data_IF_480194841296
#
_entry.id   IF_480194841296
#
_cell.length_a   1.000
_cell.length_b   1.000
_cell.length_c   1.000
_cell.angle_alpha   90.00
_cell.angle_beta   90.00
_cell.angle_gamma   90.00
#
_symmetry.space_group_name_H-M   'P 1'
#
loop_
_entity.id
_entity.type
_entity.pdbx_description
1 polymer ?
#
# COMPACT_ATOMS: atom_id res chain seq x y z
N UNK A 1 -29.84 26.62 -4.00
CA UNK A 1 -28.82 26.04 -3.60
C UNK A 1 -28.09 25.46 -5.00
N UNK A 2 -27.24 25.63 -5.91
CA UNK A 2 -26.98 24.98 -7.35
C UNK A 2 -26.04 23.68 -6.47
N UNK A 3 -26.32 22.77 -7.13
CA UNK A 3 -25.31 21.76 -6.79
C UNK A 3 -24.73 21.42 -7.83
N UNK A 4 -23.48 22.59 -7.55
CA UNK A 4 -22.02 22.19 -8.54
C UNK A 4 -21.84 21.27 -9.00
N UNK A 5 -21.63 21.08 -10.17
CA UNK A 5 -21.22 19.86 -10.68
C UNK A 5 -20.40 19.15 -9.79
N UNK A 6 -20.36 17.82 -9.33
CA UNK A 6 -19.69 17.12 -8.04
C UNK A 6 -17.84 16.96 -8.84
N UNK A 7 -17.68 16.54 -10.03
CA UNK A 7 -16.72 16.41 -10.85
C UNK A 7 -15.30 18.16 -10.98
N UNK A 8 -16.74 19.07 -10.69
CA UNK A 8 -15.86 20.50 -11.16
C UNK A 8 -15.04 20.49 -9.60
N UNK A 9 -16.15 20.45 -8.53
CA UNK A 9 -16.23 20.38 -6.97
C UNK A 9 -14.47 19.29 -6.84
N UNK A 10 -13.92 18.48 -7.49
CA UNK A 10 -13.13 17.54 -6.98
C UNK A 10 -12.16 18.61 -7.32
N UNK A 11 -11.64 19.42 -8.43
CA UNK A 11 -10.63 20.14 -8.71
C UNK A 11 -10.76 21.23 -7.84
N UNK A 12 -11.78 22.23 -7.28
CA UNK A 12 -11.55 23.05 -6.74
C UNK A 12 -11.33 22.54 -5.04
N UNK A 13 -11.63 21.67 -4.51
CA UNK A 13 -10.99 21.03 -3.46
C UNK A 13 -9.35 20.32 -3.40
N UNK A 14 -9.00 20.39 -4.03
CA UNK A 14 -7.39 19.59 -4.31
C UNK A 14 -6.92 20.40 -5.61
N UNK A 15 -6.51 21.51 -4.69
CA UNK A 15 -5.21 22.10 -5.66
C UNK A 15 -3.78 21.83 -5.51
N UNK A 16 -3.26 21.53 -6.55
CA UNK A 16 -1.32 21.10 -6.46
C UNK A 16 -1.11 21.79 -5.39
N UNK A 17 -0.30 21.89 -4.46
CA UNK A 17 0.88 22.29 -3.59
C UNK A 17 2.26 21.44 -3.98
N UNK A 18 2.42 20.53 -4.65
CA UNK A 18 3.65 19.43 -4.78
C UNK A 18 2.94 17.69 -4.55
N UNK A 19 3.37 17.68 -3.54
CA UNK A 19 3.10 16.38 -2.47
C UNK A 19 1.92 15.60 -3.40
N UNK A 20 0.86 16.07 -3.89
CA UNK A 20 -0.06 15.90 -3.62
C UNK A 20 -0.27 15.40 -5.05
N UNK A 21 0.98 15.86 -6.08
CA UNK A 21 0.60 15.74 -7.57
C UNK A 21 0.01 14.48 -7.88
N UNK A 22 0.24 12.73 -6.94
CA UNK A 22 -0.62 11.55 -7.94
C UNK A 22 -1.65 12.15 -7.83
N UNK A 23 -2.72 12.34 -6.81
CA UNK A 23 -3.79 12.64 -5.82
C UNK A 23 -4.58 13.64 -7.57
N UNK A 24 -3.60 14.63 -7.43
CA UNK A 24 -4.35 15.78 -8.05
C UNK A 24 -4.43 15.58 -9.98
N UNK A 25 -3.28 14.44 -10.51
CA UNK A 25 -3.28 13.71 -11.80
C UNK A 25 -3.93 12.93 -12.01
N UNK A 26 -4.70 12.20 -11.15
CA UNK A 26 -5.47 11.16 -10.79
C UNK A 26 -6.84 12.37 -11.15
N UNK A 27 -7.41 13.06 -10.07
CA UNK A 27 -8.52 14.24 -11.02
C UNK A 27 -8.43 14.92 -11.95
N UNK A 28 -7.47 15.17 -12.22
CA UNK A 28 -7.47 15.47 -13.83
C UNK A 28 -8.10 14.63 -15.06
N UNK A 29 -7.37 13.83 -14.71
CA UNK A 29 -7.65 12.31 -15.59
C UNK A 29 -9.15 11.96 -15.40
N UNK A 30 -9.94 11.95 -14.58
CA UNK A 30 -11.13 11.45 -14.20
C UNK A 30 -11.93 12.90 -14.66
N UNK A 31 -11.55 14.02 -14.38
CA UNK A 31 -12.66 15.39 -15.05
C UNK A 31 -12.42 14.71 -16.58
N UNK A 32 -11.12 14.37 -17.25
CA UNK A 32 -10.92 14.77 -18.39
C UNK A 32 -11.83 13.56 -19.30
N UNK A 33 -11.78 12.30 -18.49
CA UNK A 33 -12.44 10.75 -18.70
C UNK A 33 -13.59 11.02 -19.30
N UNK A 34 -14.53 11.92 -17.82
CA UNK A 34 -16.06 12.10 -18.11
C UNK A 34 -16.42 12.60 -19.11
N UNK A 35 -15.44 13.70 -19.95
CA UNK A 35 -15.63 14.44 -21.01
C UNK A 35 -14.83 14.04 -22.36
N UNK A 36 -14.35 12.80 -22.16
CA UNK A 36 -13.31 12.56 -23.15
C UNK A 36 -12.37 13.06 -24.32
N UNK A 37 -11.59 13.89 -23.30
CA UNK A 37 -10.85 15.21 -23.76
C UNK A 37 -9.27 14.54 -23.26
N UNK A 38 -8.95 12.98 -22.47
CA UNK A 38 -7.78 12.75 -21.81
C UNK A 38 -6.42 12.69 -22.85
N UNK A 39 -7.01 12.28 -24.03
CA UNK A 39 -6.24 12.74 -24.83
C UNK A 39 -5.02 13.46 -25.16
N UNK A 40 -5.82 14.58 -25.20
CA UNK A 40 -4.66 16.28 -25.10
C UNK A 40 -3.74 16.18 -24.29
N UNK A 41 -4.12 15.05 -22.96
CA UNK A 41 -2.25 15.19 -21.93
C UNK A 41 -1.69 14.14 -22.65
N UNK A 42 -1.81 13.44 -23.71
CA UNK A 42 -0.47 12.00 -24.38
C UNK A 42 -0.24 12.71 -25.38
N UNK A 43 -0.81 13.20 -25.96
CA UNK A 43 -0.10 13.78 -27.82
C UNK A 43 -0.03 15.49 -27.39
N UNK A 44 1.13 15.43 -28.56
CA UNK A 44 1.82 16.79 -28.94
C UNK A 44 1.13 17.78 -29.10
N UNK A 45 1.13 18.64 -28.65
CA UNK A 45 0.43 20.23 -29.23
C UNK A 45 0.09 19.92 -30.86
N UNK A 46 -0.94 19.57 -31.29
CA UNK A 46 -1.24 19.73 -32.75
C UNK A 46 -0.82 20.82 -33.93
N UNK A 47 0.19 20.68 -34.58
CA UNK A 47 0.41 21.67 -35.40
C UNK A 47 -0.62 22.41 -35.53
N UNK A 48 -0.40 23.62 -36.13
CA UNK A 48 -1.50 24.58 -36.95
C UNK A 48 -2.05 24.32 -38.52
N UNK A 49 -2.93 23.89 -39.01
CA UNK A 49 -3.00 23.30 -40.16
C UNK A 49 -3.01 24.24 -40.94
N UNK A 50 -2.02 24.31 -42.61
CA UNK A 50 -1.91 25.27 -43.25
C UNK A 50 -3.05 25.97 -44.50
N UNK A 51 -2.92 26.97 -44.41
CA UNK A 51 -4.11 27.90 -45.49
C UNK A 51 -5.12 27.30 -46.13
N UNK A 52 -4.33 26.29 -46.97
CA UNK A 52 -4.93 25.47 -48.11
C UNK A 52 -5.37 24.07 -47.44
N UNK A 53 -5.03 23.63 -46.06
CA UNK A 53 -5.53 22.18 -45.70
C UNK A 53 -7.19 22.11 -45.74
N UNK A 54 -7.43 20.84 -45.75
CA UNK A 54 -8.97 19.99 -46.75
C UNK A 54 -9.58 20.69 -45.03
N UNK A 55 -11.33 20.77 -45.45
CA UNK A 55 -11.86 20.86 -44.65
C UNK A 55 -11.76 20.18 -43.06
N UNK A 56 -12.13 18.64 -43.28
CA UNK A 56 -12.13 17.28 -42.25
C UNK A 56 -10.77 17.76 -41.66
N UNK A 57 -9.57 18.13 -41.95
CA UNK A 57 -8.44 18.68 -41.05
C UNK A 57 -8.31 19.50 -39.88
N UNK A 58 -9.08 20.83 -41.04
CA UNK A 58 -9.08 21.95 -40.00
C UNK A 58 -10.63 21.46 -38.93
N UNK A 59 -11.62 20.54 -39.82
CA UNK A 59 -12.59 20.22 -38.13
C UNK A 59 -12.08 19.63 -37.26
N UNK A 60 -11.09 18.44 -37.96
CA UNK A 60 -10.15 17.51 -36.81
C UNK A 60 -9.69 18.34 -35.42
N UNK A 61 -8.42 19.84 -36.10
CA UNK A 61 -7.76 20.79 -35.90
C UNK A 61 -8.67 21.14 -34.50
N UNK A 62 -9.59 22.28 -34.87
CA UNK A 62 -10.67 22.97 -33.97
C UNK A 62 -10.89 21.92 -32.57
N UNK A 63 -11.41 20.39 -33.20
CA UNK A 63 -12.01 19.52 -32.25
C UNK A 63 -10.81 19.44 -31.13
N UNK A 64 -9.93 19.52 -31.52
CA UNK A 64 -8.37 19.16 -30.72
C UNK A 64 -7.97 20.35 -29.95
N UNK A 65 -8.55 21.44 -30.37
CA UNK A 65 -8.50 22.88 -29.43
C UNK A 65 -8.81 22.82 -28.51
N UNK A 66 -10.42 22.87 -28.93
CA UNK A 66 -11.48 22.86 -28.01
C UNK A 66 -11.21 21.92 -27.04
N UNK A 67 -10.82 20.65 -26.90
CA UNK A 67 -10.34 19.54 -25.88
C UNK A 67 -9.14 19.99 -25.16
N UNK A 68 -7.74 20.57 -26.32
CA UNK A 68 -6.75 21.13 -25.33
C UNK A 68 -7.38 22.33 -24.16
N UNK A 69 -7.94 23.64 -25.06
CA UNK A 69 -8.48 24.67 -24.01
C UNK A 69 -8.99 24.42 -22.71
N UNK A 70 -10.09 23.28 -23.22
CA UNK A 70 -10.53 23.03 -21.29
C UNK A 70 -9.52 21.91 -20.66
N UNK A 71 -9.14 21.20 -21.30
CA UNK A 71 -7.65 20.87 -20.10
C UNK A 71 -6.92 21.25 -19.27
N UNK A 72 -6.53 22.49 -20.47
CA UNK A 72 -5.34 23.61 -19.99
C UNK A 72 -6.23 24.39 -19.08
N UNK A 73 -7.83 25.02 -18.85
CA UNK A 73 -8.66 25.65 -17.77
C UNK A 73 -8.30 24.91 -16.63
N UNK A 74 -8.69 23.72 -16.62
CA UNK A 74 -9.07 22.47 -15.51
C UNK A 74 -7.49 22.63 -14.54
N UNK A 75 -6.37 22.52 -15.50
CA UNK A 75 -5.06 22.25 -15.12
C UNK A 75 -4.74 23.81 -14.63
N UNK A 76 -4.93 24.84 -15.37
CA UNK A 76 -4.38 26.15 -14.31
C UNK A 76 -5.39 26.42 -13.70
N UNK A 77 -6.72 26.05 -13.28
CA UNK A 77 -7.73 26.75 -12.35
C UNK A 77 -7.02 25.76 -10.66
N UNK A 78 -6.61 24.28 -11.07
CA UNK A 78 -6.30 23.62 -9.70
C UNK A 78 -5.13 23.33 -9.67
N UNK A 79 -4.31 24.33 -9.85
CA UNK A 79 -3.24 24.56 -9.64
C UNK A 79 -2.51 25.79 -8.71
N UNK A 80 -1.53 26.21 -7.64
CA UNK A 80 -1.53 27.52 -7.24
C UNK A 80 -1.23 28.58 -8.19
N UNK A 81 -1.32 29.55 -7.31
CA UNK A 81 -0.98 30.86 -8.25
C UNK A 81 0.53 30.70 -8.77
N UNK A 82 1.07 30.74 -7.85
CA UNK A 82 3.04 30.03 -8.34
C UNK A 82 3.07 29.63 -9.62
N UNK A 83 2.25 28.55 -9.34
CA UNK A 83 2.50 27.16 -10.57
C UNK A 83 1.99 27.63 -11.84
N UNK A 84 0.36 28.64 -11.95
CA UNK A 84 0.06 28.74 -12.69
C UNK A 84 0.71 29.73 -13.42
N UNK A 85 1.26 30.63 -12.63
CA UNK A 85 2.04 32.17 -13.89
C UNK A 85 3.36 31.36 -14.58
N UNK A 86 4.04 30.07 -14.03
CA UNK A 86 5.25 29.04 -14.91
C UNK A 86 4.38 28.27 -16.19
N UNK A 87 2.69 27.66 -16.06
CA UNK A 87 2.47 26.94 -17.03
C UNK A 87 1.39 27.64 -17.88
N UNK A 88 1.11 28.99 -17.94
CA UNK A 88 0.13 29.86 -18.00
C UNK A 88 0.87 29.93 -19.75
N UNK A 89 2.06 30.18 -19.83
CA UNK A 89 2.84 30.48 -21.20
C UNK A 89 2.85 29.27 -22.04
N UNK A 90 2.71 28.22 -21.55
CA UNK A 90 2.84 27.05 -22.15
C UNK A 90 1.59 26.99 -23.23
N UNK A 91 1.55 25.93 -24.93
CA UNK A 91 1.28 26.16 -25.61
C UNK A 91 -0.15 24.90 -25.82
N UNK A 92 0.08 23.97 -25.27
CA UNK A 92 -0.79 22.84 -25.05
C UNK A 92 -1.02 22.12 -23.57
N UNK A 93 -2.20 21.69 -22.93
CA UNK A 93 -2.32 21.25 -21.98
C UNK A 93 -0.71 19.93 -21.70
N UNK A 94 -0.39 19.16 -22.88
CA UNK A 94 0.35 18.03 -22.89
C UNK A 94 1.65 18.86 -22.48
N UNK A 95 1.98 19.86 -22.64
CA UNK A 95 3.44 20.95 -21.97
C UNK A 95 2.89 20.98 -20.83
N UNK A 96 2.17 21.53 -20.20
CA UNK A 96 1.52 21.66 -18.70
C UNK A 96 2.06 20.21 -17.80
N UNK A 97 1.83 19.14 -18.37
CA UNK A 97 1.58 17.98 -17.82
C UNK A 97 2.76 17.54 -17.46
N UNK A 98 3.39 17.60 -18.69
CA UNK A 98 5.31 17.19 -18.89
C UNK A 98 6.08 17.94 -18.19
N UNK A 99 6.01 19.45 -17.47
CA UNK A 99 6.93 20.15 -17.12
C UNK A 99 5.96 19.92 -15.19
N UNK A 100 4.78 19.54 -14.87
CA UNK A 100 4.37 19.44 -13.79
C UNK A 100 5.17 17.98 -13.61
N UNK A 101 5.19 17.13 -14.05
CA UNK A 101 5.54 15.55 -14.35
C UNK A 101 7.54 15.90 -13.81
N UNK A 102 7.83 17.01 -14.64
CA UNK A 102 9.45 17.30 -14.31
C UNK A 102 9.61 17.41 -13.12
N UNK A 103 8.81 18.26 -12.28
CA UNK A 103 9.30 18.73 -11.36
C UNK A 103 8.77 18.03 -9.90
N UNK A 104 7.51 17.22 -10.21
CA UNK A 104 6.92 16.37 -9.15
C UNK A 104 6.81 15.13 -9.34
N UNK A 105 6.92 14.36 -10.35
CA UNK A 105 7.69 12.89 -11.27
C UNK A 105 8.34 12.09 -10.15
N UNK A 106 9.47 12.39 -9.97
CA UNK A 106 10.15 11.69 -9.46
C UNK A 106 10.03 11.55 -7.47
N UNK A 107 9.76 12.80 -7.62
CA UNK A 107 9.16 12.80 -5.62
C UNK A 107 8.18 11.84 -5.81
N UNK A 108 7.33 11.79 -6.82
CA UNK A 108 6.06 11.30 -6.85
C UNK A 108 6.22 9.55 -6.33
N UNK A 109 7.33 9.34 -7.44
CA UNK A 109 7.58 7.96 -7.77
C UNK A 109 8.20 7.29 -6.44
N UNK A 110 9.46 8.01 -6.28
CA UNK A 110 9.92 7.67 -4.83
C UNK A 110 8.79 7.56 -3.80
N UNK A 111 8.09 8.83 -3.74
CA UNK A 111 6.99 8.43 -2.18
C UNK A 111 5.77 6.98 -2.51
N UNK A 112 5.57 6.76 -3.19
CA UNK A 112 4.66 5.46 -3.77
C UNK A 112 5.79 4.34 -3.76
N UNK A 113 6.62 4.19 -4.09
CA UNK A 113 8.19 3.42 -3.86
C UNK A 113 7.87 2.90 -2.57
N UNK A 114 8.43 3.88 -1.55
CA UNK A 114 8.59 4.15 0.09
C UNK A 114 7.41 3.74 0.71
N UNK A 115 6.14 4.20 0.07
CA UNK A 115 5.01 3.70 1.13
C UNK A 115 4.65 2.21 0.69
N UNK A 116 4.63 1.59 -0.33
CA UNK A 116 4.98 0.13 -0.77
C UNK A 116 5.86 -0.37 -0.25
N UNK A 117 6.66 -0.18 0.21
CA UNK A 117 7.50 -1.05 0.76
C UNK A 117 7.54 -1.02 2.08
N UNK A 118 6.98 -0.11 2.74
CA UNK A 118 6.48 -0.37 4.47
C UNK A 118 5.66 -1.59 4.19
N UNK A 119 4.79 -1.80 3.67
CA UNK A 119 3.63 -3.00 3.83
C UNK A 119 4.15 -3.89 3.61
N UNK A 120 4.89 -4.36 1.89
CA UNK A 120 5.63 -5.52 1.67
C UNK A 120 6.51 -6.13 2.75
N UNK A 121 7.67 -5.31 3.30
CA UNK A 121 8.74 -5.52 4.13
C UNK A 121 8.01 -5.56 5.68
N UNK A 122 6.71 -5.25 5.90
CA UNK A 122 6.39 -5.31 7.32
C UNK A 122 6.38 -6.50 7.97
N UNK A 123 6.77 -6.80 9.29
CA UNK A 123 6.67 -8.20 9.89
C UNK A 123 6.70 -7.61 11.45
N UNK A 124 5.79 -8.74 11.67
CA UNK A 124 4.92 -8.83 13.01
C UNK A 124 6.00 -9.19 14.16
N UNK A 125 6.95 -8.84 14.69
CA UNK A 125 7.45 -9.28 16.34
C UNK A 125 6.72 -10.09 16.88
N UNK A 126 7.67 -11.09 17.86
CA UNK A 126 6.69 -11.63 18.81
C UNK A 126 6.19 -11.12 19.48
N UNK A 127 6.64 -9.98 20.54
CA UNK A 127 5.74 -9.71 21.31
C UNK A 127 5.61 -8.56 21.67
N UNK A 128 4.91 -8.31 20.03
CA UNK A 128 3.71 -7.31 19.59
C UNK A 128 2.19 -8.20 19.64
N UNK A 129 1.38 -7.38 20.12
CA UNK A 129 -0.08 -7.66 19.75
C UNK A 129 -0.24 -7.20 18.39
N UNK A 130 -0.95 -8.45 18.00
CA UNK A 130 -1.54 -8.58 16.76
C UNK A 130 -2.58 -7.33 16.58
N UNK A 131 -3.04 -6.94 17.17
CA UNK A 131 -4.57 -5.99 17.24
C UNK A 131 -3.12 -4.87 16.57
N UNK A 132 -1.89 -4.06 17.28
CA UNK A 132 -1.06 -2.90 17.03
C UNK A 132 -0.80 -3.29 15.37
N UNK A 133 0.05 -4.47 15.35
CA UNK A 133 0.73 -5.11 14.07
C UNK A 133 -0.54 -4.84 12.62
N UNK A 134 -2.08 -5.19 12.69
CA UNK A 134 -3.02 -4.83 12.09
C UNK A 134 -3.12 -3.88 11.81
N UNK A 135 -3.39 -2.68 12.75
CA UNK A 135 -3.76 -1.75 12.59
C UNK A 135 -2.62 -0.52 12.01
N UNK A 136 -0.90 -0.93 12.10
CA UNK A 136 -0.07 -0.36 11.63
C UNK A 136 -0.31 -0.98 9.87
N UNK A 137 -0.32 -1.89 9.73
CA UNK A 137 -0.49 -2.19 8.36
C UNK A 137 -1.93 -1.75 7.58
N UNK A 138 -2.60 -1.34 7.48
CA UNK A 138 -3.92 -0.41 7.81
C UNK A 138 -3.64 0.87 7.46
N UNK A 139 -2.60 1.07 8.25
CA UNK A 139 -2.03 2.75 7.97
C UNK A 139 -1.11 2.65 6.93
N UNK A 140 -0.60 1.96 6.77
CA UNK A 140 0.64 1.43 5.35
C UNK A 140 -0.06 1.09 3.88
N UNK A 141 -1.39 0.30 4.30
CA UNK A 141 -2.35 0.81 3.15
C UNK A 141 -2.47 1.99 2.72
N UNK A 142 -3.45 2.22 3.78
CA UNK A 142 -3.94 3.89 3.92
C UNK A 142 -2.56 5.17 3.09
N UNK A 143 -1.24 5.00 3.43
CA UNK A 143 -0.93 5.95 2.95
C UNK A 143 -0.25 5.26 1.48
N UNK A 144 -0.03 4.15 1.11
CA UNK A 144 0.68 3.56 -0.23
C UNK A 144 -0.98 4.37 -0.70
N UNK A 145 -2.26 3.81 -0.83
CA UNK A 145 -3.26 4.21 -1.52
C UNK A 145 -2.92 6.14 -1.79
N UNK A 146 -2.92 6.76 -0.67
CA UNK A 146 -2.37 8.21 -1.06
C UNK A 146 -1.16 8.61 -1.77
N UNK A 147 -0.61 7.66 -2.08
CA UNK A 147 0.33 7.94 -3.10
C UNK A 147 0.23 6.81 -4.35
N UNK A 148 -1.37 6.85 -4.80
CA UNK A 148 -1.47 6.39 -6.00
C UNK A 148 -1.31 4.73 -5.94
N UNK A 149 -1.21 3.81 -4.40
CA UNK A 149 -1.20 2.22 -5.11
C UNK A 149 -2.99 1.81 -5.15
N UNK A 150 -3.44 0.75 -5.55
CA UNK A 150 -4.42 -0.04 -6.01
C UNK A 150 -4.35 -1.35 -4.86
N UNK A 151 -4.85 -1.27 -3.56
CA UNK A 151 -4.85 -2.39 -2.58
C UNK A 151 -6.39 -3.00 -2.24
N UNK A 152 -6.78 -3.74 -3.07
CA UNK A 152 -8.15 -4.35 -3.21
C UNK A 152 -7.80 -5.14 -1.31
N UNK A 153 -8.92 -5.14 -0.80
CA UNK A 153 -9.47 -5.72 0.37
C UNK A 153 -8.55 -7.04 0.60
N UNK A 154 -9.04 -8.24 -0.35
CA UNK A 154 -8.71 -9.40 -0.18
C UNK A 154 -7.18 -9.42 -0.53
N UNK A 155 -6.17 -9.12 -1.28
CA UNK A 155 -4.80 -8.26 -0.98
C UNK A 155 -4.38 -7.71 0.04
N UNK A 156 -5.09 -6.77 0.50
CA UNK A 156 -4.69 -6.47 2.52
C UNK A 156 -4.61 -7.41 3.09
N UNK A 157 -5.58 -8.13 2.94
CA UNK A 157 -5.57 -9.32 3.91
C UNK A 157 -4.79 -10.98 4.05
N UNK A 158 -4.61 -10.93 2.65
CA UNK A 158 -3.64 -11.72 2.04
C UNK A 158 -2.20 -11.48 2.81
N UNK A 159 -2.09 -9.96 2.68
CA UNK A 159 -0.53 -9.12 3.04
C UNK A 159 -0.52 -9.07 4.45
N UNK A 160 -1.67 -8.84 5.33
CA UNK A 160 -1.58 -9.32 6.85
C UNK A 160 -0.87 -10.73 7.01
N UNK A 161 -1.79 -11.46 6.36
CA UNK A 161 -1.37 -13.20 6.86
C UNK A 161 0.14 -13.21 6.96
N UNK A 162 0.21 -12.76 5.75
CA UNK A 162 1.80 -13.52 5.42
C UNK A 162 3.29 -12.46 6.45
N UNK A 163 2.23 -11.63 6.81
CA UNK A 163 3.61 -10.57 7.43
C UNK A 163 3.53 -10.81 9.23
N UNK A 164 2.53 -11.67 9.41
CA UNK A 164 2.17 -11.95 10.87
C UNK A 164 3.54 -12.92 11.45
N UNK A 165 3.22 -13.05 12.74
CA UNK A 165 4.85 -13.76 13.42
C UNK A 165 4.66 -15.02 13.41
N UNK A 166 5.83 -15.99 13.44
CA UNK A 166 5.79 -17.46 13.08
C UNK A 166 4.59 -18.05 14.50
N UNK A 167 3.98 -17.60 15.25
CA UNK A 167 3.56 -17.92 16.36
C UNK A 167 1.24 -18.35 15.81
N UNK A 168 2.10 -17.41 14.56
CA UNK A 168 0.06 -17.32 13.82
C UNK A 168 0.15 -18.21 12.69
N UNK A 169 1.01 -19.34 12.01
CA UNK A 169 1.26 -19.97 11.61
C UNK A 169 0.21 -20.99 11.60
N UNK A 170 -0.30 -21.54 12.96
CA UNK A 170 -1.38 -22.24 12.84
C UNK A 170 -3.15 -21.52 12.67
N UNK A 171 -3.03 -20.20 12.81
CA UNK A 171 -4.12 -19.88 12.29
C UNK A 171 -4.15 -19.37 10.95
N UNK A 172 -2.76 -19.15 9.94
CA UNK A 172 -2.46 -18.99 8.41
C UNK A 172 -3.16 -20.39 7.92
N UNK A 173 -2.79 -21.53 8.25
CA UNK A 173 -2.76 -22.42 7.32
C UNK A 173 -4.84 -22.95 8.38
N UNK A 174 -5.05 -22.71 9.08
CA UNK A 174 -6.50 -22.39 9.64
C UNK A 174 -7.48 -22.22 7.62
N UNK A 175 -6.84 -20.21 7.95
CA UNK A 175 -7.38 -20.04 7.04
C UNK A 175 -7.43 -20.51 5.85
N UNK A 176 -6.31 -20.79 5.22
CA UNK A 176 -5.60 -21.32 3.70
C UNK A 176 -6.74 -22.52 3.51
N UNK A 177 -6.55 -23.74 4.30
CA UNK A 177 -7.10 -24.86 4.46
C UNK A 177 -8.63 -24.73 3.94
N UNK A 178 -9.36 -24.08 5.44
CA UNK A 178 -10.74 -23.92 5.43
C UNK A 178 -11.47 -23.29 3.63
N UNK A 179 -10.54 -22.45 3.13
CA UNK A 179 -10.86 -21.18 2.22
C UNK A 179 -11.43 -19.93 2.85
N UNK A 180 -11.08 -19.56 4.00
CA UNK A 180 -12.00 -18.63 4.86
C UNK A 180 -12.10 -17.56 4.06
N UNK A 181 -12.86 -16.67 4.06
CA UNK A 181 -13.00 -15.48 3.14
C UNK A 181 -13.38 -13.87 4.20
N UNK A 182 -12.30 -13.49 5.12
CA UNK A 182 -12.53 -13.09 5.98
C UNK A 182 -12.20 -11.30 5.51
N UNK A 183 -13.53 -10.28 5.66
CA UNK A 183 -13.06 -8.78 5.74
C UNK A 183 -12.27 -8.56 6.90
N UNK A 184 -11.68 -7.14 6.75
CA UNK A 184 -10.79 -6.95 7.51
C UNK A 184 -11.28 -6.54 8.69
N UNK A 185 -12.47 -6.38 9.18
CA UNK A 185 -12.75 -6.34 10.66
C UNK A 185 -13.03 -7.57 11.05
N UNK A 186 -13.45 -8.75 10.50
CA UNK A 186 -13.34 -9.98 10.94
C UNK A 186 -12.22 -10.84 11.04
N UNK A 187 -11.35 -10.69 10.47
CA UNK A 187 -10.03 -11.02 10.18
C UNK A 187 -9.34 -10.50 11.61
N UNK A 188 -9.52 -8.97 12.01
CA UNK A 188 -8.75 -8.63 13.18
C UNK A 188 -9.35 -9.36 14.74
N UNK A 189 -11.16 -9.87 14.84
CA UNK A 189 -11.37 -10.19 15.64
C UNK A 189 -10.76 -11.56 15.79
N UNK A 190 -10.60 -12.39 14.90
CA UNK A 190 -10.76 -14.04 15.08
C UNK A 190 -8.89 -14.05 15.27
N UNK A 191 -8.03 -13.12 15.09
CA UNK A 191 -6.83 -13.19 14.93
C UNK A 191 -5.90 -12.91 16.53
N UNK A 192 -7.39 -11.73 16.97
CA UNK A 192 -7.29 -11.78 18.27
C UNK A 192 -7.83 -12.18 19.70
N UNK A 193 -8.89 -13.45 18.88
CA UNK A 193 -9.33 -14.49 19.78
C UNK A 193 -8.30 -15.49 19.62
N UNK A 194 -7.71 -15.59 18.51
CA UNK A 194 -6.15 -16.86 18.19
C UNK A 194 -5.30 -16.40 19.35
N UNK A 195 -5.01 -14.77 19.29
CA UNK A 195 -4.16 -14.52 20.65
C UNK A 195 -4.34 -15.11 21.98
N UNK A 196 -5.73 -14.69 22.31
CA UNK A 196 -6.06 -14.21 23.70
C UNK A 196 -6.16 -16.00 23.76
N UNK A 197 -6.53 -16.94 23.02
CA UNK A 197 -6.46 -18.24 23.33
C UNK A 197 -5.36 -18.99 23.38
N UNK A 198 -3.96 -18.60 22.92
CA UNK A 198 -3.09 -19.22 23.11
C UNK A 198 -2.13 -18.26 24.29
N UNK A 199 -2.39 -17.13 24.85
CA UNK A 199 -1.66 -16.40 25.56
C UNK A 199 -0.35 -15.92 25.19
N UNK A 200 -0.49 -15.57 24.15
CA UNK A 200 0.71 -15.31 23.43
C UNK A 200 1.05 -13.98 23.72
N UNK A 201 0.44 -12.82 24.39
CA UNK A 201 0.90 -12.04 25.14
C UNK A 201 0.23 -11.89 26.32
N UNK A 202 0.93 -11.07 27.01
CA UNK A 202 0.58 -11.06 28.65
C UNK A 202 0.58 -9.87 28.72
N UNK A 203 -1.16 -9.61 29.50
CA UNK A 203 -1.26 -8.49 29.67
C UNK A 203 -0.80 -7.68 30.91
N UNK A 204 0.37 -6.68 30.53
CA UNK A 204 0.87 -6.24 31.94
C UNK A 204 -0.22 -6.31 33.38
N UNK A 205 -1.03 -6.05 33.30
CA UNK A 205 -1.90 -5.42 34.03
C UNK A 205 -2.21 -7.19 35.28
N UNK A 206 -1.86 -8.36 34.21
CA UNK A 206 -2.30 -9.71 35.03
C UNK A 206 -1.19 -10.40 35.71
N UNK A 207 0.42 -9.45 35.71
CA UNK A 207 1.45 -9.52 36.72
C UNK A 207 0.92 -8.92 37.95
N UNK A 208 -0.27 -8.71 38.57
CA UNK A 208 -0.80 -7.93 39.93
C UNK A 208 -1.38 -8.66 40.34
N UNK A 209 -1.69 -10.01 40.24
CA UNK A 209 -3.28 -10.76 40.45
C UNK A 209 -2.71 -12.10 40.81
N UNK A 210 -1.40 -12.25 41.38
CA UNK A 210 -1.10 -13.41 42.22
C UNK A 210 -0.25 -13.37 43.36
N UNK A 211 -1.27 -13.79 44.72
CA UNK A 211 -0.51 -13.99 45.80
C UNK A 211 0.39 -12.90 46.69
N UNK A 212 -0.35 -12.62 47.79
CA UNK A 212 0.32 -12.20 49.12
C UNK A 212 -0.19 -13.49 49.83
N UNK A 213 0.51 -14.16 50.70
CA UNK A 213 0.34 -14.25 51.91
C UNK A 213 2.23 -14.04 52.62
N UNK A 214 2.14 -13.57 53.63
CA UNK A 214 3.28 -13.35 54.17
C UNK A 214 4.17 -14.05 54.68
N UNK A 215 5.65 -14.48 54.33
CA UNK A 215 6.38 -13.99 55.44
C UNK A 215 7.90 -15.25 55.27
N UNK A 216 9.32 -14.42 55.86
CA UNK A 216 10.40 -14.89 56.08
C UNK A 216 11.71 -14.86 55.23
N UNK A 217 12.70 -14.14 55.00
CA UNK A 217 13.90 -14.14 55.34
C UNK A 217 14.40 -15.33 54.42
N UNK A 218 15.20 -15.12 52.77
CA UNK A 218 16.27 -15.03 53.19
C UNK A 218 17.11 -16.41 52.29
N UNK A 219 17.37 -16.43 50.89
CA UNK A 219 17.93 -17.55 50.43
C UNK A 219 18.63 -16.84 49.11
N UNK A 220 20.10 -16.84 48.46
CA UNK A 220 20.43 -16.37 47.67
C UNK A 220 20.25 -16.93 46.45
N UNK A 221 20.04 -16.62 45.65
CA UNK A 221 19.89 -17.37 44.11
C UNK A 221 21.62 -16.97 43.01
N UNK A 222 21.86 -18.74 43.17
CA UNK A 222 22.99 -18.34 42.07
C UNK A 222 22.48 -18.59 40.46
N UNK A 223 23.09 -17.64 39.89
CA UNK A 223 22.58 -17.19 38.40
C UNK A 223 23.35 -18.91 37.47
N UNK A 224 22.44 -19.67 37.13
CA UNK A 224 23.26 -20.49 35.90
C UNK A 224 22.28 -20.31 34.92
N UNK A 225 22.88 -19.51 33.76
CA UNK A 225 22.91 -19.88 32.16
C UNK A 225 23.35 -20.97 31.90
N UNK A 226 22.94 -21.58 31.06
CA UNK A 226 23.28 -22.75 30.53
C UNK A 226 22.69 -24.11 29.91
N UNK A 227 21.92 -24.27 30.53
CA UNK A 227 21.15 -25.50 29.98
C UNK A 227 20.26 -25.74 28.78
N UNK A 228 19.40 -24.80 28.57
CA UNK A 228 18.62 -24.60 27.71
C UNK A 228 18.86 -24.14 26.19
N UNK A 229 20.20 -23.96 25.59
CA UNK A 229 20.78 -23.73 24.18
C UNK A 229 20.98 -25.41 23.87
N UNK A 230 21.86 -26.11 24.31
CA UNK A 230 22.84 -27.19 24.34
C UNK A 230 21.38 -28.60 24.23
N UNK A 231 20.30 -28.34 24.56
CA UNK A 231 19.47 -29.40 24.81
C UNK A 231 18.51 -28.74 23.37
N UNK A 232 18.25 -27.71 23.03
CA UNK A 232 17.56 -27.46 21.37
C UNK A 232 18.44 -27.88 20.42
N UNK A 233 20.16 -27.80 20.76
CA UNK A 233 21.00 -28.47 19.15
C UNK A 233 20.82 -29.72 19.25
N UNK A 234 20.82 -30.16 20.41
CA UNK A 234 20.33 -31.62 19.99
C UNK A 234 19.44 -32.71 19.55
N UNK A 235 18.15 -31.40 20.19
CA UNK A 235 17.05 -32.31 19.00
C UNK A 235 16.84 -31.56 17.95
N UNK A 236 17.94 -30.92 17.34
CA UNK A 236 17.93 -30.44 15.65
C UNK A 236 19.00 -31.11 14.79
N UNK A 237 19.81 -31.53 15.65
CA UNK A 237 20.70 -33.07 14.92
C UNK A 237 20.06 -33.81 14.57
N UNK A 238 19.17 -34.50 16.08
CA UNK A 238 18.62 -35.70 16.34
C UNK A 238 16.80 -35.66 14.77
N UNK A 239 16.54 -34.62 14.50
CA UNK A 239 15.54 -34.11 13.25
C UNK A 239 16.41 -34.55 12.13
N UNK A 240 17.93 -34.11 11.33
CA UNK A 240 18.27 -34.30 10.50
C UNK A 240 18.85 -35.95 10.45
N UNK A 241 19.09 -36.10 11.15
CA UNK A 241 19.42 -37.80 10.91
C UNK A 241 18.40 -38.50 10.43
N UNK A 242 17.11 -38.65 10.84
CA UNK A 242 16.11 -38.61 10.36
C UNK A 242 15.46 -38.58 8.70
N UNK A 243 16.23 -37.66 8.57
CA UNK A 243 15.68 -36.93 6.99
C UNK A 243 16.55 -37.42 5.99
N UNK A 244 17.07 -38.77 5.92
CA UNK A 244 17.71 -39.59 4.82
C UNK A 244 17.11 -39.54 4.16
N UNK A 245 16.99 -39.96 2.91
CA UNK A 245 16.30 -40.80 2.11
C UNK A 245 16.60 -41.72 1.84
N UNK A 246 15.51 -42.62 1.62
CA UNK A 246 15.37 -44.36 1.20
C UNK A 246 16.23 -44.55 -0.19
N UNK A 247 17.29 -45.36 -0.48
CA UNK A 247 18.02 -45.45 -1.48
C UNK A 247 16.68 -46.67 -1.98
N UNK A 248 15.90 -46.41 -3.18
CA UNK A 248 15.60 -47.50 -4.17
C UNK A 248 16.85 -47.87 -4.54
N UNK A 249 17.17 -49.31 -4.17
CA UNK A 249 17.70 -50.44 -5.17
C UNK A 249 16.66 -50.97 -6.15
N UNK A 250 16.54 -50.02 -7.47
CA UNK A 250 16.13 -51.05 -8.38
C UNK A 250 16.96 -51.39 -9.61
N UNK A 251 17.59 -52.02 -9.88
CA UNK A 251 18.09 -53.07 -10.31
C UNK A 251 17.46 -52.78 -12.23
N UNK A 252 17.83 -52.42 -13.06
CA UNK A 252 17.39 -52.92 -14.54
C UNK A 252 18.76 -53.20 -14.93
N UNK A 253 18.80 -54.71 -15.24
CA UNK A 253 19.88 -55.43 -16.32
C UNK A 253 19.12 -56.01 -17.22
N UNK A 254 19.69 -55.89 -18.53
CA UNK A 254 18.86 -56.28 -19.92
C UNK A 254 17.72 -55.64 -20.36
#
# INVERSE_FOLDING_TARGET
>A
MSMGNPIMSLLANNTLTGENFPKWKSNINIVLVSENNRFVLIEECSPVPPANAARAVRELYDRWIASNNKAKAYMLASISDVLRSKMEPKECAFEIMESLQEMFGQQSEQAHHEATRKYTNARMFLDTHVRDHVMQMTNYFSEAEMHGAVIDEGTQVSIILNSLSSDFIPFTSNYIMNKLNYGMTQLLNELQTFEAILGLVKNKAEANIVNKPNSSKGLKRKMAKGGKSVELERKIVALEELRQPVKNSGDLRI
#
